data_IF_791059259307
#
_entry.id   IF_791059259307
#
_cell.length_a   1.000
_cell.length_b   1.000
_cell.length_c   1.000
_cell.angle_alpha   90.00
_cell.angle_beta   90.00
_cell.angle_gamma   90.00
#
_symmetry.space_group_name_H-M   'P 1'
#
loop_
_entity.id
_entity.type
_entity.pdbx_description
1 polymer ?
#
# COMPACT_ATOMS: atom_id res chain seq x y z
N UNK A 1 0.46 -5.95 -9.93
CA UNK A 1 0.77 -5.21 -8.62
C UNK A 1 1.21 -3.60 -9.14
N UNK A 2 0.68 -2.70 -7.89
CA UNK A 2 1.22 -1.56 -8.28
C UNK A 2 1.87 -0.99 -6.25
N UNK A 3 2.47 -0.65 -6.51
CA UNK A 3 3.34 0.19 -5.41
C UNK A 3 2.57 1.83 -5.26
N UNK A 4 1.69 2.05 -4.12
CA UNK A 4 0.88 3.00 -3.86
C UNK A 4 0.83 2.99 -2.09
N UNK A 5 1.12 4.42 -1.75
CA UNK A 5 0.79 4.49 -0.12
C UNK A 5 -0.40 5.16 0.06
N UNK A 6 -0.57 6.35 -0.73
CA UNK A 6 -1.98 7.66 0.00
C UNK A 6 -3.34 6.87 -0.99
N UNK A 7 -4.57 6.90 -0.62
CA UNK A 7 -5.50 6.62 -0.89
C UNK A 7 -6.29 6.95 -2.09
N UNK A 8 -5.70 8.18 -2.41
CA UNK A 8 -5.98 9.16 -3.57
C UNK A 8 -5.00 7.81 -5.19
N UNK A 9 -3.83 7.56 -4.86
CA UNK A 9 -2.72 6.84 -5.40
C UNK A 9 -3.91 5.44 -5.63
N UNK A 10 -3.83 4.63 -4.22
CA UNK A 10 -4.47 3.47 -4.46
C UNK A 10 -5.69 3.45 -5.14
N UNK A 11 -6.93 4.21 -4.66
CA UNK A 11 -7.82 4.74 -5.82
C UNK A 11 -7.43 3.93 -6.70
N UNK A 12 -6.91 5.10 -7.60
CA UNK A 12 -6.79 5.22 -8.95
C UNK A 12 -6.40 3.76 -9.91
N UNK A 13 -5.12 3.01 -8.81
CA UNK A 13 -4.97 1.69 -9.62
C UNK A 13 -5.88 0.88 -9.30
N UNK A 14 -6.84 0.82 -8.44
CA UNK A 14 -7.92 -0.44 -7.81
C UNK A 14 -8.71 0.34 -9.42
N UNK A 15 -9.29 1.53 -9.69
CA UNK A 15 -9.95 1.49 -10.56
C UNK A 15 -9.27 1.28 -11.92
N UNK A 16 -8.29 1.57 -12.49
CA UNK A 16 -7.56 0.63 -13.26
C UNK A 16 -7.23 -0.86 -13.33
N UNK A 17 -8.04 -1.33 -12.18
CA UNK A 17 -8.49 -2.98 -12.39
C UNK A 17 -6.53 -3.11 -11.72
N UNK A 18 -6.02 -2.84 -10.97
CA UNK A 18 -4.64 -3.81 -10.02
C UNK A 18 -5.39 -4.21 -8.90
N UNK A 19 -5.02 -5.75 -9.27
CA UNK A 19 -5.40 -6.50 -8.41
C UNK A 19 -4.44 -6.55 -7.11
N UNK A 20 -3.29 -5.96 -7.08
CA UNK A 20 -2.78 -6.00 -5.39
C UNK A 20 -1.68 -4.86 -5.11
N UNK A 21 -1.89 -4.32 -4.41
CA UNK A 21 -1.41 -2.48 -3.87
C UNK A 21 -0.09 -3.13 -2.64
N UNK A 22 1.09 -2.99 -3.09
CA UNK A 22 2.20 -2.97 -2.40
C UNK A 22 2.43 -1.87 -1.22
N UNK A 23 2.85 -2.23 -0.27
CA UNK A 23 2.43 -1.58 1.37
C UNK A 23 1.09 -0.72 1.32
N UNK A 24 0.60 0.32 0.84
CA UNK A 24 -0.64 0.97 1.12
C UNK A 24 -0.73 1.47 2.79
N UNK A 25 0.17 1.86 2.86
CA UNK A 25 0.28 2.49 4.65
C UNK A 25 -0.56 3.60 4.85
N UNK A 26 -0.73 4.67 4.03
CA UNK A 26 -1.83 5.82 4.02
C UNK A 26 -3.23 5.41 3.38
N UNK A 27 -3.73 3.86 3.17
CA UNK A 27 -5.18 3.98 3.10
C UNK A 27 -6.44 4.67 3.86
N UNK A 28 -7.32 4.96 3.28
CA UNK A 28 -8.34 5.61 4.27
C UNK A 28 -9.37 4.64 4.21
N UNK A 29 -10.66 4.39 4.70
CA UNK A 29 -11.75 3.64 4.69
C UNK A 29 -12.61 3.55 3.16
N UNK A 30 -12.94 4.54 2.75
CA UNK A 30 -13.60 4.60 1.72
C UNK A 30 -12.68 3.93 0.23
N UNK A 31 -11.28 4.14 0.17
CA UNK A 31 -10.84 3.25 -0.29
C UNK A 31 -10.26 1.63 -0.09
N UNK A 32 -10.33 1.28 1.34
CA UNK A 32 -9.72 0.40 1.39
C UNK A 32 -11.54 -0.44 1.22
N UNK A 33 -12.49 -0.21 1.33
CA UNK A 33 -13.72 -0.69 0.67
C UNK A 33 -13.77 -0.83 -0.66
N UNK A 34 -13.34 0.01 -1.34
CA UNK A 34 -13.60 -0.10 -2.66
C UNK A 34 -12.76 -1.23 -2.99
N UNK A 35 -11.34 -1.33 -2.32
CA UNK A 35 -10.47 -2.15 -2.52
C UNK A 35 -11.49 -3.79 -2.62
N UNK A 36 -11.56 -4.20 -1.14
CA UNK A 36 -12.41 -5.25 -0.41
C UNK A 36 -13.67 -5.62 -1.89
N UNK A 37 -14.85 -4.67 -2.67
CA UNK A 37 -15.28 -4.63 -3.83
C UNK A 37 -15.02 -4.86 -4.96
N UNK A 38 -13.88 -4.82 -5.19
CA UNK A 38 -13.05 -4.94 -6.52
C UNK A 38 -12.16 -6.61 -6.16
N UNK A 39 -12.42 -7.20 -4.96
CA UNK A 39 -11.63 -7.91 -4.99
C UNK A 39 -10.00 -8.32 -5.23
N UNK A 40 -9.63 -6.30 -4.55
CA UNK A 40 -7.96 -6.50 -4.65
C UNK A 40 -7.17 -6.72 -3.19
N UNK A 41 -5.86 -7.25 -3.16
CA UNK A 41 -5.61 -7.24 -1.79
C UNK A 41 -4.61 -6.52 -1.48
N UNK A 42 -3.93 -6.33 -0.36
CA UNK A 42 -3.12 -5.42 0.28
C UNK A 42 -1.94 -6.70 1.01
N UNK A 43 -0.77 -5.92 0.31
CA UNK A 43 0.50 -6.74 0.89
C UNK A 43 1.21 -5.50 1.74
N UNK A 44 1.02 -5.09 2.75
CA UNK A 44 1.65 -4.42 3.73
C UNK A 44 3.43 -4.83 3.78
N UNK A 45 4.05 -4.32 4.12
CA UNK A 45 5.46 -4.18 4.08
C UNK A 45 6.21 -3.27 5.53
N UNK A 46 5.38 -3.86 6.52
CA UNK A 46 5.57 -2.83 7.76
C UNK A 46 6.91 -3.10 8.22
N UNK A 47 7.95 -4.29 8.42
CA UNK A 47 8.72 -4.79 8.78
C UNK A 47 10.09 -4.12 7.89
N UNK A 48 9.69 -3.34 6.78
CA UNK A 48 10.82 -2.87 6.10
C UNK A 48 10.89 -0.92 6.96
N UNK A 49 9.80 -0.76 6.59
CA UNK A 49 9.97 0.37 7.82
C UNK A 49 10.54 0.59 8.90
N UNK A 50 10.06 -0.66 9.80
CA UNK A 50 10.68 -0.67 11.49
C UNK A 50 12.28 -1.04 10.74
N UNK A 51 12.78 -1.67 10.12
CA UNK A 51 14.05 -1.82 9.87
C UNK A 51 14.94 -0.69 9.30
N UNK A 52 14.06 -0.15 8.91
CA UNK A 52 14.80 1.34 8.10
C UNK A 52 15.02 2.17 9.41
N UNK A 53 14.32 2.07 10.30
CA UNK A 53 14.22 3.26 11.46
C UNK A 53 15.00 2.69 12.41
N UNK A 54 15.68 1.04 12.55
CA UNK A 54 16.57 0.66 13.62
C UNK A 54 18.08 1.13 12.75
N UNK A 55 18.28 0.81 11.82
CA UNK A 55 19.18 0.07 10.71
C UNK A 55 19.48 0.93 9.72
N UNK A 56 18.55 1.70 8.85
CA UNK A 56 18.63 2.55 7.75
C UNK A 56 20.15 3.53 7.88
N UNK A 57 20.23 4.36 9.03
CA UNK A 57 20.97 5.34 8.85
C UNK A 57 23.06 4.87 8.77
N UNK A 58 22.70 3.28 9.39
CA UNK A 58 24.17 2.70 9.12
C UNK A 58 24.76 2.36 7.88
N UNK A 59 23.34 2.10 6.81
CA UNK A 59 23.99 1.78 5.79
C UNK A 59 23.96 2.77 4.54
N UNK A 60 23.59 3.81 5.17
CA UNK A 60 23.83 4.99 3.81
C UNK A 60 24.98 5.87 4.04
#
# INVERSE_FOLDING_TARGET
MAHAYTARAIRRAIECGVRTIEHGNLVDADTAKLMAEKGAFAVPTQVTYEMLAKHGAEAG
#
